data_IF_711527204436
#
_entry.id   IF_711527204436
#
_cell.length_a   1.000
_cell.length_b   1.000
_cell.length_c   1.000
_cell.angle_alpha   90.00
_cell.angle_beta   90.00
_cell.angle_gamma   90.00
#
_symmetry.space_group_name_H-M   'P 1'
#
loop_
_entity.id
_entity.type
_entity.pdbx_description
1 polymer ?
#
# COMPACT_ATOMS: atom_id res chain seq x y z
N UNK A 1 30.30 -27.66 22.09
CA UNK A 1 29.29 -26.55 22.44
C UNK A 1 29.93 -25.44 21.12
N UNK A 2 28.90 -25.22 19.95
CA UNK A 2 29.13 -24.74 18.72
C UNK A 2 27.98 -24.51 17.64
N UNK A 3 27.25 -24.36 18.39
CA UNK A 3 25.57 -24.14 18.13
C UNK A 3 25.15 -22.74 17.86
N UNK A 4 26.07 -21.56 19.05
CA UNK A 4 25.07 -20.30 18.81
C UNK A 4 25.85 -19.51 17.80
N UNK A 5 26.90 -19.69 16.67
CA UNK A 5 27.52 -18.66 15.99
C UNK A 5 27.15 -18.88 14.87
N UNK A 6 26.23 -20.31 14.39
CA UNK A 6 25.34 -20.49 13.53
C UNK A 6 24.67 -19.79 13.31
N UNK A 7 23.24 -19.54 14.39
CA UNK A 7 22.24 -19.17 14.08
C UNK A 7 22.23 -17.32 14.09
N UNK A 8 23.55 -16.41 14.47
CA UNK A 8 23.65 -15.23 14.33
C UNK A 8 23.77 -15.21 13.10
N UNK A 9 24.44 -16.06 12.12
CA UNK A 9 24.81 -15.62 10.81
C UNK A 9 23.41 -15.76 10.02
N UNK A 10 23.41 -17.08 10.17
CA UNK A 10 21.56 -17.44 9.78
C UNK A 10 20.38 -16.06 9.49
N UNK A 11 20.72 -15.74 10.56
CA UNK A 11 19.50 -14.62 10.57
C UNK A 11 19.46 -13.51 9.57
N UNK A 12 21.15 -13.11 9.65
CA UNK A 12 21.52 -11.85 8.96
C UNK A 12 21.66 -12.13 8.03
N UNK A 13 21.78 -13.70 7.14
CA UNK A 13 21.74 -13.85 5.94
C UNK A 13 20.07 -13.34 5.22
N UNK A 14 19.39 -13.98 6.01
CA UNK A 14 17.73 -14.12 6.20
C UNK A 14 17.29 -12.63 5.94
N UNK A 15 17.87 -11.70 6.82
CA UNK A 15 17.23 -10.32 6.51
C UNK A 15 17.97 -9.69 5.68
N UNK A 16 19.13 -9.86 5.04
CA UNK A 16 19.59 -9.29 4.01
C UNK A 16 19.18 -9.98 3.12
N UNK A 17 18.66 -11.22 2.52
CA UNK A 17 17.97 -11.33 1.23
C UNK A 17 16.84 -10.85 1.66
N UNK A 18 15.80 -10.96 2.70
CA UNK A 18 14.68 -10.30 2.69
C UNK A 18 14.41 -9.26 1.95
N UNK A 19 15.61 -8.11 2.60
CA UNK A 19 15.79 -6.66 2.25
C UNK A 19 16.39 -6.79 0.81
N UNK A 20 16.85 -7.86 0.12
CA UNK A 20 17.30 -7.78 -1.49
C UNK A 20 15.91 -8.34 -2.23
N UNK A 21 15.10 -9.00 -1.55
CA UNK A 21 13.81 -9.82 -2.15
C UNK A 21 12.69 -8.34 -1.99
N UNK A 22 12.70 -7.58 -1.41
CA UNK A 22 11.64 -6.51 -0.88
C UNK A 22 12.26 -5.64 -1.05
N UNK A 23 11.61 -4.43 -1.73
CA UNK A 23 11.31 -3.19 -1.41
C UNK A 23 10.73 -2.07 -0.98
N UNK A 24 11.34 -2.28 0.35
CA UNK A 24 10.36 -1.74 1.29
C UNK A 24 9.93 -0.03 1.50
N UNK A 25 10.19 0.42 0.80
CA UNK A 25 10.10 1.74 0.34
C UNK A 25 8.55 2.18 -0.77
N UNK A 26 8.94 0.95 -1.64
CA UNK A 26 7.96 0.83 -2.59
C UNK A 26 6.45 0.54 -1.55
N UNK A 27 6.69 -0.71 -1.22
CA UNK A 27 5.55 -1.33 -0.38
C UNK A 27 4.91 -0.27 0.58
N UNK A 28 5.49 1.08 0.73
CA UNK A 28 4.51 2.10 2.16
C UNK A 28 4.16 2.55 1.55
N UNK A 29 2.32 1.64 1.67
CA UNK A 29 1.34 2.68 1.09
C UNK A 29 0.75 3.75 1.88
N UNK A 30 1.54 3.90 3.24
CA UNK A 30 0.40 4.59 4.15
C UNK A 30 1.51 6.15 3.80
N UNK A 31 2.84 6.21 3.62
CA UNK A 31 3.90 7.39 3.20
C UNK A 31 3.26 7.61 1.67
N UNK A 32 3.13 6.61 0.70
CA UNK A 32 3.17 7.12 -0.55
C UNK A 32 1.42 8.06 -0.99
N UNK A 33 0.27 7.58 -0.11
CA UNK A 33 -1.16 7.73 -0.18
C UNK A 33 -0.73 9.17 0.70
N UNK A 34 -0.43 9.26 1.67
CA UNK A 34 0.06 10.45 2.41
C UNK A 34 0.33 11.66 1.30
N UNK A 35 0.79 11.49 0.41
CA UNK A 35 1.40 12.89 -0.32
C UNK A 35 0.46 12.97 -0.93
N UNK A 36 -0.08 11.77 -1.68
CA UNK A 36 -1.31 12.33 -2.82
C UNK A 36 -2.60 12.99 -1.96
N UNK A 37 -2.72 12.08 -0.92
CA UNK A 37 -3.69 13.24 0.07
C UNK A 37 -3.65 14.52 0.29
N UNK A 38 -2.16 14.77 0.42
CA UNK A 38 -1.47 16.26 0.55
C UNK A 38 -2.34 17.68 -0.81
N UNK A 39 -1.61 16.64 -2.23
CA UNK A 39 -1.97 17.51 -3.01
C UNK A 39 -3.90 17.26 -3.25
N UNK A 40 -4.70 15.90 -2.90
CA UNK A 40 -5.52 16.26 -3.16
C UNK A 40 -6.54 17.54 -2.72
N UNK A 41 -6.03 17.32 -0.87
CA UNK A 41 -6.65 18.48 -0.18
C UNK A 41 -6.69 20.02 -0.50
N UNK A 42 -5.30 20.32 -1.00
CA UNK A 42 -5.18 21.70 -1.68
C UNK A 42 -6.15 21.76 -3.18
N UNK A 43 -6.31 20.67 -4.45
CA UNK A 43 -7.14 20.69 -5.39
C UNK A 43 -8.76 21.31 -4.60
N UNK A 44 -9.36 20.68 -3.19
CA UNK A 44 -10.51 20.77 -2.57
C UNK A 44 -10.42 22.23 -1.95
N UNK A 45 -9.39 22.81 -1.65
CA UNK A 45 -9.29 24.38 -0.95
C UNK A 45 -9.38 25.28 -2.20
N UNK A 46 -8.72 25.31 -3.10
CA UNK A 46 -8.47 25.89 -4.20
C UNK A 46 -10.03 26.10 -4.75
N UNK A 47 -10.38 24.79 -5.19
CA UNK A 47 -11.84 24.93 -5.78
C UNK A 47 -12.53 25.52 -4.96
N UNK A 48 -12.92 25.74 -3.97
CA UNK A 48 -13.74 26.13 -2.57
C UNK A 48 -13.58 28.05 -2.76
N UNK A 49 -12.21 27.70 -2.54
CA UNK A 49 -11.59 29.14 -3.02
C UNK A 49 -11.93 30.01 -4.03
N UNK A 50 -11.89 29.61 -5.58
CA UNK A 50 -11.96 29.98 -6.77
C UNK A 50 -13.76 30.26 -6.66
N UNK A 51 -14.48 29.14 -6.08
CA UNK A 51 -15.58 29.48 -6.52
C UNK A 51 -16.82 30.57 -5.34
N UNK A 52 -16.22 30.86 -4.56
CA UNK A 52 -16.57 31.85 -3.08
C UNK A 52 -15.52 33.11 -3.47
N UNK A 53 -14.73 33.40 -4.30
CA UNK A 53 -14.15 34.43 -4.63
C UNK A 53 -15.28 34.60 -5.80
N UNK A 54 -15.44 34.05 -6.45
CA UNK A 54 -16.59 34.36 -8.16
C UNK A 54 -17.48 34.68 -7.45
N UNK A 55 -18.31 34.67 -6.65
CA UNK A 55 -19.91 34.56 -6.10
C UNK A 55 -19.42 36.05 -5.35
N UNK A 56 -18.29 36.19 -4.65
CA UNK A 56 -18.42 37.80 -4.11
C UNK A 56 -17.84 38.37 -4.61
N UNK A 57 -17.04 38.42 -5.98
CA UNK A 57 -16.86 39.36 -6.77
C UNK A 57 -18.31 39.68 -7.85
N UNK A 58 -19.06 38.88 -7.73
CA UNK A 58 -20.64 39.31 -8.63
C UNK A 58 -21.03 39.95 -7.42
N UNK A 59 -21.35 39.93 -6.10
CA UNK A 59 -21.59 40.51 -4.79
C UNK A 59 -21.15 41.68 -4.76
N UNK A 60 -20.10 41.93 -4.50
CA UNK A 60 -19.20 43.12 -4.63
C UNK A 60 -19.73 43.76 -6.01
N UNK A 61 -19.54 43.91 -6.89
CA UNK A 61 -20.08 44.33 -7.91
C UNK A 61 -21.08 45.49 -8.03
N UNK A 62 -22.20 43.84 -7.57
CA UNK A 62 -23.83 44.37 -7.63
C UNK A 62 -23.92 45.91 -6.33
N UNK A 63 -23.32 45.26 -4.95
CA UNK A 63 -23.14 46.86 -3.68
C UNK A 63 -22.54 47.60 -4.30
N UNK A 64 -21.35 47.84 -5.07
CA UNK A 64 -20.60 48.85 -5.68
C UNK A 64 -21.04 49.27 -6.62
N UNK A 65 -22.64 48.67 -7.49
CA UNK A 65 -23.50 50.05 -8.28
C UNK A 65 -24.76 50.27 -7.46
N UNK A 66 -24.82 50.12 -6.24
CA UNK A 66 -26.15 50.10 -6.09
C UNK A 66 -27.26 49.92 -5.97
N UNK A 67 -27.08 48.03 -6.50
CA UNK A 67 -28.21 47.16 -6.98
C UNK A 67 -28.47 46.50 -5.51
N UNK A 68 -27.74 46.56 -4.85
CA UNK A 68 -27.74 45.54 -3.50
C UNK A 68 -27.96 46.40 -2.60
N UNK A 69 -28.45 46.19 -1.54
CA UNK A 69 -28.20 46.80 -0.43
C UNK A 69 -27.00 46.05 0.06
N UNK A 70 -26.51 46.36 1.53
CA UNK A 70 -25.33 46.24 2.64
C UNK A 70 -25.68 44.56 3.00
N UNK A 71 -26.93 44.59 3.92
CA UNK A 71 -27.49 43.67 4.45
C UNK A 71 -27.91 42.44 3.54
N UNK A 72 -28.45 42.51 2.20
CA UNK A 72 -28.20 41.61 1.42
C UNK A 72 -26.73 41.34 0.79
N UNK A 73 -26.03 41.81 0.83
CA UNK A 73 -24.88 41.38 0.25
C UNK A 73 -23.84 41.05 1.63
N UNK A 74 -24.45 41.23 2.73
CA UNK A 74 -23.90 40.36 4.06
C UNK A 74 -24.38 38.98 3.68
N UNK A 75 -25.54 39.27 3.59
CA UNK A 75 -26.19 37.68 3.52
C UNK A 75 -26.37 36.82 2.74
N UNK A 76 -26.01 36.97 1.33
CA UNK A 76 -25.63 36.16 0.29
C UNK A 76 -24.05 36.04 0.60
N UNK A 77 -23.19 36.89 1.15
CA UNK A 77 -21.62 36.12 0.98
C UNK A 77 -21.85 35.29 2.05
N UNK A 78 -22.31 35.03 3.06
CA UNK A 78 -22.25 34.15 4.02
C UNK A 78 -22.93 32.68 3.48
N UNK A 79 -24.23 32.90 2.54
CA UNK A 79 -24.82 31.78 2.72
C UNK A 79 -24.11 31.29 1.18
N UNK A 80 -23.33 32.11 0.27
CA UNK A 80 -22.48 31.15 -0.51
C UNK A 80 -20.96 30.50 0.03
N UNK A 81 -21.05 30.56 1.35
CA UNK A 81 -19.87 30.00 1.79
C UNK A 81 -20.23 28.47 1.93
N UNK A 82 -21.18 27.69 2.43
CA UNK A 82 -21.87 26.50 2.21
C UNK A 82 -22.10 26.25 1.00
N UNK A 83 -22.67 26.03 -0.10
CA UNK A 83 -21.98 25.11 -1.18
C UNK A 83 -20.42 25.46 -1.51
N UNK A 84 -19.58 26.89 -1.52
CA UNK A 84 -18.50 27.12 -1.65
C UNK A 84 -18.02 25.33 -1.27
N UNK A 85 -17.80 25.31 0.18
CA UNK A 85 -17.36 24.13 1.18
C UNK A 85 -18.20 22.75 0.17
N UNK A 86 -19.12 22.43 0.16
CA UNK A 86 -19.47 21.45 -0.17
C UNK A 86 -18.56 21.16 -1.44
N UNK A 87 -18.61 21.72 -2.17
CA UNK A 87 -18.28 21.78 -3.53
C UNK A 87 -16.24 21.73 -3.87
N UNK A 88 -15.62 21.92 -2.72
CA UNK A 88 -14.42 21.94 -2.35
C UNK A 88 -14.51 20.27 -1.48
N UNK A 89 -14.97 20.17 -0.92
CA UNK A 89 -15.44 18.54 -0.44
C UNK A 89 -15.31 17.39 -1.32
N UNK A 90 -16.29 17.09 -2.56
CA UNK A 90 -16.22 16.86 -3.32
C UNK A 90 -15.19 16.71 -4.19
N UNK A 91 -14.55 17.85 -4.83
CA UNK A 91 -13.05 18.17 -5.33
C UNK A 91 -12.33 16.96 -4.44
N UNK A 92 -12.00 17.45 -3.36
CA UNK A 92 -10.97 16.80 -2.63
C UNK A 92 -11.06 15.05 -2.37
N UNK A 93 -12.50 14.91 -2.29
CA UNK A 93 -12.90 13.27 -2.57
C UNK A 93 -12.49 13.12 -4.11
N UNK A 94 -12.53 13.89 -4.73
CA UNK A 94 -12.67 12.74 -6.30
C UNK A 94 -10.99 12.94 -6.71
N UNK A 95 -10.26 14.31 -6.52
CA UNK A 95 -9.22 14.23 -5.93
C UNK A 95 -7.98 13.24 -5.50
N UNK A 96 -8.86 12.86 -4.39
CA UNK A 96 -7.97 11.63 -2.91
C UNK A 96 -8.08 10.28 -4.59
N UNK A 97 -9.14 10.19 -4.44
CA UNK A 97 -9.42 8.43 -5.45
C UNK A 97 -8.44 8.66 -6.40
N UNK A 98 -8.81 9.63 -7.67
CA UNK A 98 -7.70 9.44 -8.85
C UNK A 98 -6.24 9.77 -8.39
N UNK A 99 -5.64 10.00 -7.16
CA UNK A 99 -4.35 10.39 -6.88
C UNK A 99 -3.88 9.13 -6.19
N UNK A 100 -5.17 8.65 -5.25
CA UNK A 100 -4.57 7.11 -4.97
C UNK A 100 -4.64 6.00 -5.47
N UNK A 101 -5.24 5.85 -6.65
CA UNK A 101 -5.30 4.71 -7.85
C UNK A 101 -4.03 4.59 -8.33
N UNK A 102 -2.85 5.69 -8.98
CA UNK A 102 -2.16 5.21 -9.65
C UNK A 102 -0.80 4.34 -8.51
N UNK A 103 -1.32 4.73 -7.22
CA UNK A 103 -0.08 4.69 -5.94
C UNK A 103 -0.21 3.06 -5.93
N UNK A 104 -1.64 2.38 -5.50
CA UNK A 104 -2.25 0.87 -5.40
C UNK A 104 -2.31 0.36 -6.54
N UNK A 105 -2.20 1.02 -8.02
CA UNK A 105 -1.72 0.29 -9.16
C UNK A 105 -0.49 -0.11 -9.14
N UNK A 106 0.43 0.74 -9.10
CA UNK A 106 2.03 0.27 -8.77
C UNK A 106 2.26 -0.46 -7.84
N UNK A 107 1.67 -0.42 -7.03
CA UNK A 107 2.20 -1.53 -5.73
C UNK A 107 1.34 -2.76 -6.48
N UNK A 108 0.29 -2.94 -6.81
CA UNK A 108 -0.11 -3.90 -7.26
C UNK A 108 0.61 -4.73 -8.22
N UNK A 109 1.08 -3.64 -8.96
CA UNK A 109 1.83 -4.53 -9.99
C UNK A 109 3.76 -4.68 -9.85
N UNK A 110 3.88 -4.30 -8.59
CA UNK A 110 5.35 -4.63 -8.10
C UNK A 110 4.78 -6.22 -7.35
N UNK A 111 3.85 -6.00 -6.48
CA UNK A 111 3.05 -7.28 -5.77
C UNK A 111 3.30 -8.07 -7.39
N UNK A 112 2.43 -8.23 -8.28
CA UNK A 112 2.48 -9.33 -9.05
C UNK A 112 3.47 -9.63 -9.39
N UNK A 113 4.80 -8.79 -9.50
CA UNK A 113 6.12 -9.24 -9.86
C UNK A 113 6.96 -10.39 -9.11
N UNK A 114 6.91 -10.12 -7.95
CA UNK A 114 6.79 -10.26 -6.60
C UNK A 114 6.42 -11.78 -6.69
N UNK A 115 5.13 -11.76 -6.69
CA UNK A 115 4.50 -13.33 -6.42
C UNK A 115 4.72 -14.09 -7.68
N UNK A 116 4.87 -13.74 -8.86
CA UNK A 116 4.45 -14.39 -10.12
C UNK A 116 4.02 -15.77 -9.93
N UNK A 117 4.43 -16.55 -10.44
CA UNK A 117 4.27 -18.07 -10.70
C UNK A 117 4.26 -18.92 -9.40
N UNK A 118 5.33 -18.31 -8.39
CA UNK A 118 5.74 -19.40 -7.61
C UNK A 118 5.70 -18.94 -5.77
N UNK A 119 5.47 -17.55 -6.33
CA UNK A 119 5.23 -16.71 -4.48
C UNK A 119 6.56 -16.49 -3.62
N UNK A 120 6.86 -15.16 -3.65
CA UNK A 120 8.26 -14.99 -3.03
C UNK A 120 7.67 -14.82 -1.14
N UNK A 121 6.46 -14.20 -0.76
CA UNK A 121 5.93 -13.89 0.65
C UNK A 121 5.78 -15.21 1.09
N UNK A 122 5.37 -16.43 0.88
CA UNK A 122 4.95 -17.79 1.29
C UNK A 122 6.38 -18.23 1.77
N UNK A 123 7.23 -18.05 0.94
CA UNK A 123 8.68 -18.70 1.39
C UNK A 123 9.45 -18.54 2.52
N UNK A 124 8.66 -17.05 2.81
CA UNK A 124 9.22 -17.14 4.48
C UNK A 124 8.48 -17.00 5.81
N UNK A 125 7.71 -18.58 5.13
CA UNK A 125 6.31 -18.55 6.40
C UNK A 125 6.83 -18.89 7.48
N UNK A 126 8.19 -20.82 7.36
CA UNK A 126 8.52 -20.74 8.43
C UNK A 126 9.40 -19.75 9.48
N UNK A 127 9.36 -18.60 9.04
CA UNK A 127 10.07 -17.52 10.00
C UNK A 127 8.96 -16.56 10.40
N UNK A 128 7.98 -16.66 9.86
CA UNK A 128 6.84 -15.68 9.45
C UNK A 128 5.84 -16.81 11.02
N UNK A 129 5.52 -17.70 10.85
CA UNK A 129 5.33 -18.63 11.81
C UNK A 129 5.82 -18.34 13.64
N UNK A 130 6.94 -18.45 13.55
CA UNK A 130 7.77 -17.94 14.80
C UNK A 130 7.44 -16.17 15.48
N UNK A 131 7.77 -15.56 14.13
CA UNK A 131 8.09 -14.09 14.52
C UNK A 131 6.85 -13.41 14.72
N UNK A 132 5.83 -14.30 13.88
CA UNK A 132 4.11 -13.28 13.84
C UNK A 132 3.35 -14.41 14.67
N UNK A 133 2.98 -15.26 15.31
CA UNK A 133 2.38 -16.38 15.62
C UNK A 133 0.73 -16.08 15.87
N UNK A 134 1.09 -15.04 16.04
CA UNK A 134 -0.61 -14.28 16.17
C UNK A 134 -1.13 -12.96 15.39
N UNK A 135 -0.53 -13.34 14.17
CA UNK A 135 -0.93 -12.50 13.31
C UNK A 135 -1.96 -13.02 12.08
N UNK A 136 -3.27 -13.39 11.89
CA UNK A 136 -4.04 -13.97 10.57
C UNK A 136 -3.79 -13.28 9.45
N UNK A 137 -3.55 -12.51 9.83
CA UNK A 137 -3.37 -11.37 8.33
C UNK A 137 -2.02 -12.20 7.80
N UNK A 138 -1.08 -12.12 8.47
CA UNK A 138 0.14 -12.89 7.55
C UNK A 138 0.03 -14.27 7.33
N UNK A 139 -0.91 -14.97 8.36
CA UNK A 139 -0.89 -16.22 7.87
C UNK A 139 -1.88 -16.41 6.77
N UNK A 140 -2.66 -15.78 6.45
CA UNK A 140 -3.65 -15.94 5.15
C UNK A 140 -2.75 -15.08 4.25
N UNK A 141 -1.86 -14.23 4.17
CA UNK A 141 -1.28 -13.80 2.87
C UNK A 141 -0.47 -15.10 2.49
N UNK A 142 0.95 -15.47 3.94
CA UNK A 142 1.47 -16.24 3.57
C UNK A 142 0.75 -17.65 2.27
N UNK A 143 -0.07 -17.85 2.75
CA UNK A 143 -1.13 -18.97 2.50
C UNK A 143 -1.88 -18.56 0.78
N UNK A 144 -2.34 -17.51 0.72
CA UNK A 144 -2.43 -16.40 -0.45
C UNK A 144 -1.18 -16.71 -1.52
N UNK A 145 -0.30 -16.56 -0.76
CA UNK A 145 1.06 -16.38 -1.67
C UNK A 145 1.77 -17.21 -2.18
N UNK A 146 1.17 -18.86 -0.96
CA UNK A 146 1.21 -20.13 -1.75
C UNK A 146 0.51 -20.73 -2.96
N UNK A 147 -0.36 -20.04 -2.51
CA UNK A 147 -1.96 -20.76 -3.66
C UNK A 147 -1.19 -19.83 -5.27
N UNK A 148 -1.06 -18.81 -5.41
CA UNK A 148 -0.62 -17.95 -6.31
C UNK A 148 -2.06 -17.27 -6.64
N UNK A 149 -2.53 -16.71 -5.82
CA UNK A 149 -3.96 -15.85 -5.43
C UNK A 149 -3.28 -14.52 -5.12
N UNK A 150 -2.86 -13.45 -5.70
CA UNK A 150 -2.04 -12.63 -6.29
C UNK A 150 -2.81 -11.22 -5.74
N UNK A 151 -4.56 -11.86 -7.06
CA UNK A 151 -5.21 -10.58 -7.79
C UNK A 151 -6.13 -10.45 -6.48
N UNK A 152 -6.02 -11.23 -5.31
CA UNK A 152 -7.19 -11.21 -3.96
C UNK A 152 -6.17 -10.42 -2.76
N UNK A 153 -5.12 -10.03 -3.57
CA UNK A 153 -3.81 -9.77 -2.21
C UNK A 153 -4.30 -7.71 -2.36
N UNK A 154 -4.73 -7.36 -0.87
CA UNK A 154 -4.72 -5.91 -1.09
C UNK A 154 -3.16 -5.24 -0.77
N UNK A 155 -3.06 -4.23 -1.36
CA UNK A 155 -1.44 -3.38 -1.48
C UNK A 155 -1.48 -3.12 -0.03
N UNK A 156 -2.05 -2.48 0.72
CA UNK A 156 -1.66 -2.42 2.29
C UNK A 156 -1.45 -3.38 2.75
N UNK A 157 -2.37 -4.47 2.79
CA UNK A 157 -2.13 -5.80 4.07
C UNK A 157 -0.70 -6.39 3.27
N UNK A 158 -0.55 -6.36 2.17
CA UNK A 158 0.94 -7.11 1.79
C UNK A 158 1.89 -6.34 2.11
N UNK A 159 1.77 -5.05 2.37
CA UNK A 159 2.93 -3.96 2.26
C UNK A 159 2.80 -4.12 4.19
N UNK A 160 1.64 -3.92 4.74
CA UNK A 160 1.71 -3.83 6.16
C UNK A 160 2.45 -4.75 6.88
N UNK A 161 2.68 -6.64 6.61
CA UNK A 161 2.93 -7.75 6.80
C UNK A 161 4.44 -7.59 6.05
N UNK A 162 4.83 -7.08 4.81
CA UNK A 162 5.97 -7.35 4.73
C UNK A 162 7.18 -6.45 5.69
N UNK A 163 6.48 -5.14 5.90
CA UNK A 163 6.80 -4.54 6.91
C UNK A 163 7.02 -5.12 8.21
N UNK A 164 5.79 -5.11 9.09
CA UNK A 164 5.64 -6.07 10.24
C UNK A 164 6.97 -7.40 10.43
N UNK A 165 7.27 -8.34 9.14
CA UNK A 165 8.14 -8.65 8.91
C UNK A 165 9.29 -8.69 9.10
N UNK A 166 9.74 -7.36 8.16
CA UNK A 166 11.11 -7.09 8.45
C UNK A 166 11.62 -6.61 9.36
N UNK A 167 10.37 -6.00 10.49
CA UNK A 167 10.89 -5.33 11.72
C UNK A 167 10.77 -6.79 12.84
N UNK A 168 10.46 -7.41 12.31
CA UNK A 168 10.69 -8.50 13.31
C UNK A 168 11.80 -9.32 13.34
N UNK A 169 12.11 -9.58 12.21
CA UNK A 169 13.33 -10.19 11.82
C UNK A 169 14.55 -9.46 12.23
N UNK A 170 14.80 -7.92 12.22
CA UNK A 170 15.03 -7.32 13.35
C UNK A 170 15.42 -7.09 14.08
N UNK A 171 14.26 -7.05 15.12
CA UNK A 171 14.46 -7.00 16.49
C UNK A 171 14.61 -8.36 17.34
N UNK A 172 14.05 -9.01 16.83
CA UNK A 172 14.11 -10.56 17.37
C UNK A 172 15.74 -10.95 17.86
N UNK A 173 15.63 -11.59 19.08
CA UNK A 173 16.91 -11.85 19.81
C UNK A 173 17.05 -12.80 18.60
N UNK A 174 18.60 -12.89 19.23
CA UNK A 174 19.61 -14.13 18.58
C UNK A 174 19.33 -15.59 18.46
N UNK A 175 17.97 -15.82 19.78
CA UNK A 175 17.50 -16.96 19.67
C UNK A 175 16.25 -17.36 19.30
N UNK A 176 15.21 -16.09 18.71
CA UNK A 176 14.54 -16.34 18.40
C UNK A 176 13.90 -17.27 17.13
N UNK A 177 15.12 -17.28 15.81
CA UNK A 177 15.00 -18.55 14.66
C UNK A 177 15.75 -19.70 15.11
N UNK A 178 15.04 -20.64 15.28
CA UNK A 178 15.98 -21.99 15.64
C UNK A 178 16.29 -22.49 14.48
N UNK A 179 17.51 -23.82 14.66
CA UNK A 179 17.93 -24.08 13.24
C UNK A 179 16.97 -24.84 12.31
N UNK A 180 15.95 -25.56 13.25
CA UNK A 180 14.97 -25.95 11.97
C UNK A 180 14.25 -25.39 11.53
N UNK A 181 14.05 -24.09 11.93
CA UNK A 181 13.06 -22.55 11.10
C UNK A 181 13.85 -22.20 9.80
N UNK A 182 15.33 -22.48 10.21
CA UNK A 182 16.32 -21.54 9.28
C UNK A 182 16.37 -22.92 8.25
N UNK A 183 16.61 -24.02 8.50
CA UNK A 183 16.47 -25.34 7.65
C UNK A 183 15.78 -25.21 6.88
N UNK A 184 14.29 -24.98 7.59
CA UNK A 184 12.95 -24.90 6.16
C UNK A 184 12.81 -23.92 5.67
N UNK A 185 13.39 -22.68 6.00
CA UNK A 185 12.98 -21.37 5.22
C UNK A 185 14.35 -21.65 3.82
N UNK A 186 15.33 -22.02 4.38
CA UNK A 186 16.89 -22.75 2.90
C UNK A 186 15.82 -23.27 2.04
N UNK A 187 15.02 -24.48 2.62
CA UNK A 187 14.11 -25.35 1.14
C UNK A 187 13.29 -24.26 0.76
N UNK A 188 12.43 -23.78 1.63
CA UNK A 188 11.85 -22.53 0.68
C UNK A 188 12.20 -21.76 -0.14
N UNK A 189 13.61 -21.31 -0.03
CA UNK A 189 13.97 -20.38 -0.58
C UNK A 189 14.67 -20.79 -1.91
N UNK A 190 14.87 -21.99 -1.88
CA UNK A 190 15.16 -23.24 -2.86
C UNK A 190 14.87 -23.63 -3.84
N UNK A 191 13.32 -23.95 -3.49
CA UNK A 191 12.46 -24.15 -4.08
C UNK A 191 11.68 -23.04 -5.22
N UNK A 192 12.05 -23.86 -6.68
CA UNK A 192 11.68 -22.77 -8.03
C UNK A 192 10.10 -22.97 -7.35
N UNK A 193 9.18 -22.42 -7.70
CA UNK A 193 8.46 -22.18 -8.00
C UNK A 193 7.29 -23.03 -9.02
N UNK A 194 6.69 -23.82 -8.93
CA UNK A 194 5.81 -24.99 -9.68
C UNK A 194 6.38 -24.09 -10.95
N UNK A 195 6.56 -24.90 -11.48
CA UNK A 195 7.10 -24.84 -13.50
C UNK A 195 5.83 -24.85 -13.64
N UNK A 196 5.25 -24.07 -14.36
CA UNK A 196 3.81 -24.15 -15.42
C UNK A 196 4.01 -24.81 -15.94
N UNK A 197 3.08 -25.93 -16.48
CA UNK A 197 3.32 -27.07 -17.27
C UNK A 197 3.72 -26.58 -18.10
N UNK A 198 4.65 -27.55 -18.98
CA UNK A 198 4.33 -27.33 -20.81
C UNK A 198 3.36 -28.12 -20.91
N UNK A 199 2.61 -26.93 -21.89
CA UNK A 199 1.63 -27.20 -23.14
C UNK A 199 2.35 -28.21 -24.10
N UNK A 200 2.61 -29.38 -23.67
CA UNK A 200 2.55 -30.31 -24.93
C UNK A 200 1.49 -30.86 -25.04
N UNK A 201 0.64 -29.74 -25.95
CA UNK A 201 -0.84 -30.05 -26.49
C UNK A 201 -0.17 -29.96 -27.55
N UNK A 202 0.29 -31.41 -27.81
CA UNK A 202 0.46 -32.12 -29.45
C UNK A 202 -0.94 -31.81 -30.51
N UNK A 203 -1.31 -31.09 -31.36
CA UNK A 203 -2.22 -31.38 -32.44
C UNK A 203 -1.99 -31.72 -33.65
N UNK A 204 -1.38 -32.93 -33.63
CA UNK A 204 -1.49 -33.62 -34.58
C UNK A 204 -2.40 -34.25 -34.84
N UNK A 205 -3.28 -35.07 -35.90
CA UNK A 205 -4.54 -36.13 -36.23
C UNK A 205 -5.14 -34.92 -36.35
N UNK A 206 -6.43 -34.88 -37.65
CA UNK A 206 -5.74 -35.48 -39.05
C UNK A 206 -7.04 -35.07 -40.02
#
# INVERSE_FOLDING_TARGET
MRRGKGRRRGRREVLRRFEADFDLARLDYPRRVRIANGKARLHGVLAAFLLYSAGFAVGYYGWSQGHVGTELFGKAVWLLMLPATVVGVFVWLLARNRLEYPVRRDISDYIASLEGKGGRLWRYAPAAAVLCPGNLLCKSLMARSREGEIAAIDPEDYGRVVHELHHALREADRRALDAETLEALARNLEERGPSGGETTGDTSVG
#
